data_IF_656478838041
#
_entry.id   IF_656478838041
#
_cell.length_a   1.000
_cell.length_b   1.000
_cell.length_c   1.000
_cell.angle_alpha   90.00
_cell.angle_beta   90.00
_cell.angle_gamma   90.00
#
_symmetry.space_group_name_H-M   'P 1'
#
loop_
_entity.id
_entity.type
_entity.pdbx_description
1 polymer ?
#
# COMPACT_ATOMS: atom_id res chain seq x y z
N UNK A 1 -16.38 -22.59 30.58
CA UNK A 1 -16.03 -21.19 29.44
C UNK A 1 -16.09 -20.30 30.41
N UNK A 2 -14.76 -18.92 29.92
CA UNK A 2 -14.79 -18.08 30.41
C UNK A 2 -15.16 -17.18 29.23
N UNK A 3 -16.13 -16.10 29.79
CA UNK A 3 -16.35 -15.05 28.70
C UNK A 3 -16.38 -13.73 28.92
N UNK A 4 -16.05 -12.65 28.27
CA UNK A 4 -15.99 -11.19 28.42
C UNK A 4 -14.36 -10.70 28.68
N UNK A 5 -13.05 -11.77 28.30
CA UNK A 5 -12.06 -11.83 28.34
C UNK A 5 -11.45 -10.62 27.50
N UNK A 6 -11.05 -9.67 27.57
CA UNK A 6 -9.88 -8.48 27.06
C UNK A 6 -8.98 -9.33 26.65
N UNK A 7 -8.32 -8.38 25.53
CA UNK A 7 -7.14 -9.07 24.87
C UNK A 7 -6.70 -10.43 24.95
N UNK A 8 -7.33 -11.37 24.49
CA UNK A 8 -7.04 -12.65 24.39
C UNK A 8 -7.41 -13.13 23.03
N UNK A 9 -6.28 -13.54 22.53
CA UNK A 9 -6.60 -14.37 20.85
C UNK A 9 -6.68 -16.08 21.00
N UNK A 10 -7.10 -16.51 19.62
CA UNK A 10 -7.01 -18.18 20.05
C UNK A 10 -5.83 -18.42 19.97
N UNK A 11 -5.78 -19.55 20.78
CA UNK A 11 -4.04 -19.90 20.97
C UNK A 11 -3.61 -19.37 22.20
N UNK A 12 -3.99 -18.60 22.41
CA UNK A 12 -3.34 -17.91 23.55
C UNK A 12 -3.40 -18.79 24.97
N UNK A 13 -2.78 -18.92 26.22
CA UNK A 13 -2.10 -19.91 26.95
C UNK A 13 -2.88 -18.31 28.47
N UNK A 14 -3.60 -18.96 29.02
CA UNK A 14 -4.31 -18.85 30.34
C UNK A 14 -3.68 -19.16 31.50
N UNK A 15 -2.68 -18.72 32.61
CA UNK A 15 -2.61 -19.21 33.62
C UNK A 15 -2.53 -18.42 34.99
N UNK A 16 -2.53 -18.92 36.15
CA UNK A 16 -2.20 -17.87 37.35
C UNK A 16 -0.82 -17.52 37.24
N UNK A 17 -0.73 -15.95 38.31
CA UNK A 17 0.05 -14.64 37.73
C UNK A 17 1.07 -15.73 38.40
N UNK A 18 1.14 -16.30 39.14
CA UNK A 18 1.85 -16.80 40.37
C UNK A 18 2.68 -18.09 39.80
N UNK A 19 2.11 -18.50 38.74
CA UNK A 19 2.78 -19.80 38.10
C UNK A 19 2.25 -19.65 36.71
N UNK A 20 3.57 -18.84 35.95
CA UNK A 20 3.69 -18.80 34.63
C UNK A 20 3.50 -20.25 34.20
N UNK A 21 2.84 -20.26 33.10
CA UNK A 21 3.32 -21.99 32.15
C UNK A 21 2.67 -20.99 30.93
N UNK A 22 3.44 -21.59 29.49
CA UNK A 22 2.97 -21.50 28.38
C UNK A 22 2.89 -22.93 27.76
N UNK A 23 1.91 -23.39 27.71
CA UNK A 23 1.32 -24.26 26.46
C UNK A 23 1.99 -24.11 24.61
N UNK A 24 1.81 -25.72 24.94
CA UNK A 24 2.23 -26.03 23.18
C UNK A 24 1.44 -25.05 22.21
N UNK A 25 2.49 -23.94 21.65
CA UNK A 25 1.65 -22.92 21.00
C UNK A 25 1.25 -23.57 19.09
N UNK A 26 -0.60 -23.32 18.88
CA UNK A 26 -0.74 -24.31 17.75
C UNK A 26 0.02 -23.15 16.31
N UNK A 27 0.22 -24.19 15.67
CA UNK A 27 0.71 -23.37 14.53
C UNK A 27 -0.32 -23.05 13.61
N UNK A 28 -0.69 -22.37 12.58
CA UNK A 28 -1.79 -22.40 12.02
C UNK A 28 -1.07 -22.09 10.29
N UNK A 29 -1.74 -22.83 9.60
CA UNK A 29 -1.53 -22.53 8.31
C UNK A 29 -1.45 -21.21 7.71
N UNK A 30 -0.36 -21.37 6.44
CA UNK A 30 -0.42 -19.80 5.86
C UNK A 30 -1.67 -19.75 5.18
N UNK A 31 -1.80 -18.25 4.79
CA UNK A 31 -3.42 -17.90 3.90
C UNK A 31 -2.83 -18.57 2.54
N UNK A 32 -3.41 -19.15 1.76
CA UNK A 32 -3.00 -19.77 0.18
C UNK A 32 -3.95 -18.81 -0.96
N UNK A 33 -5.04 -18.50 0.03
CA UNK A 33 -5.59 -17.08 -1.74
C UNK A 33 -5.30 -15.92 -0.62
N UNK A 34 -5.57 -14.61 -1.73
CA UNK A 34 -6.19 -13.45 -1.38
C UNK A 34 -6.81 -12.86 -2.20
N UNK A 35 -8.03 -11.62 -1.63
CA UNK A 35 -8.95 -11.40 -2.18
C UNK A 35 -8.93 -9.69 -1.90
N UNK A 36 -9.41 -8.59 -2.24
CA UNK A 36 -9.44 -7.25 -1.95
C UNK A 36 -11.08 -6.83 -1.78
N UNK A 37 -11.34 -6.20 -0.72
CA UNK A 37 -12.36 -6.04 -0.17
C UNK A 37 -12.71 -4.30 -0.07
N UNK A 38 -13.51 -4.22 -0.84
CA UNK A 38 -13.95 -2.55 -0.80
C UNK A 38 -15.19 -2.29 0.03
N UNK A 39 -15.46 -1.00 0.85
CA UNK A 39 -16.50 -0.93 1.53
C UNK A 39 -17.42 -0.23 0.33
N UNK A 40 -18.99 -0.30 0.85
CA UNK A 40 -19.76 0.22 -0.65
C UNK A 40 -19.93 1.75 -0.23
N UNK A 41 -19.43 1.84 1.22
CA UNK A 41 -19.48 3.51 1.57
C UNK A 41 -18.93 3.97 2.37
N UNK A 42 -18.55 4.98 2.54
CA UNK A 42 -17.61 6.03 3.94
C UNK A 42 -17.95 5.24 5.09
N UNK A 43 -19.14 5.06 5.65
CA UNK A 43 -19.55 4.70 6.81
C UNK A 43 -19.42 3.75 7.05
N UNK A 44 -19.43 2.85 5.88
CA UNK A 44 -18.94 1.06 6.10
C UNK A 44 -17.24 0.76 6.28
N UNK A 45 -16.76 2.00 5.61
CA UNK A 45 -15.00 1.78 5.96
C UNK A 45 -14.64 1.54 7.12
N UNK A 46 -14.99 2.35 8.52
CA UNK A 46 -14.67 2.45 9.78
C UNK A 46 -15.24 1.28 10.29
N UNK A 47 -16.55 0.53 10.06
CA UNK A 47 -17.08 -0.41 10.86
C UNK A 47 -15.96 -1.78 9.69
N UNK A 48 -15.78 -1.67 8.29
CA UNK A 48 -15.07 -2.72 8.37
C UNK A 48 -13.77 -3.06 8.69
N UNK A 49 -13.39 -1.97 9.47
CA UNK A 49 -11.88 -1.91 10.07
C UNK A 49 -11.86 -2.86 11.03
N UNK A 50 -13.13 -2.19 11.83
CA UNK A 50 -13.08 -3.12 13.46
C UNK A 50 -13.44 -4.45 13.15
N UNK A 51 -14.47 -4.42 12.28
CA UNK A 51 -15.20 -6.18 11.80
C UNK A 51 -13.75 -6.58 11.77
N UNK A 52 -13.23 -6.64 10.71
CA UNK A 52 -11.76 -7.38 9.75
C UNK A 52 -11.06 -7.79 10.99
N UNK A 53 -10.77 -6.81 12.10
CA UNK A 53 -9.62 -6.77 13.21
C UNK A 53 -10.36 -7.82 14.27
N UNK A 54 -12.14 -7.85 14.58
CA UNK A 54 -12.60 -8.76 15.23
C UNK A 54 -12.46 -10.16 15.01
N UNK A 55 -12.85 -10.41 13.48
CA UNK A 55 -12.59 -11.57 12.96
C UNK A 55 -11.04 -12.07 12.56
N UNK A 56 -10.01 -11.02 12.42
CA UNK A 56 -8.73 -11.90 12.74
C UNK A 56 -8.02 -12.27 14.18
N UNK A 57 -8.55 -11.58 15.16
CA UNK A 57 -8.55 -12.45 16.47
C UNK A 57 -8.88 -13.47 16.88
N UNK A 58 -9.85 -13.42 16.47
CA UNK A 58 -10.90 -14.91 16.35
C UNK A 58 -10.22 -15.75 15.47
N UNK A 59 -9.56 -15.95 14.09
CA UNK A 59 -9.26 -16.63 13.28
C UNK A 59 -8.13 -16.75 13.12
N UNK A 60 -6.83 -16.58 13.54
CA UNK A 60 -5.52 -16.82 13.28
C UNK A 60 -4.77 -17.14 11.70
N UNK A 61 -5.78 -18.26 10.88
CA UNK A 61 -5.52 -18.16 9.39
C UNK A 61 -5.85 -17.14 8.70
N UNK A 62 -6.84 -16.15 9.23
CA UNK A 62 -7.19 -15.17 8.81
C UNK A 62 -6.12 -13.70 9.24
N UNK A 63 -5.61 -13.64 7.52
CA UNK A 63 -4.86 -12.29 7.95
C UNK A 63 -4.94 -11.27 7.01
N UNK A 64 -5.59 -9.37 7.30
CA UNK A 64 -5.54 -8.37 6.74
C UNK A 64 -4.99 -7.54 6.68
N UNK A 65 -4.53 -6.98 5.60
CA UNK A 65 -3.47 -6.23 5.33
C UNK A 65 -3.39 -4.97 4.58
N UNK A 66 -3.79 -3.91 4.52
CA UNK A 66 -3.57 -2.50 3.52
C UNK A 66 -2.54 -2.71 2.11
N UNK A 67 -2.16 -2.59 1.19
CA UNK A 67 -1.53 -2.62 0.60
C UNK A 67 -1.61 -0.65 -0.01
N UNK A 68 -0.30 -0.53 0.14
CA UNK A 68 0.12 0.74 0.30
C UNK A 68 0.27 1.12 -0.97
N UNK A 69 0.44 0.43 -1.97
CA UNK A 69 -0.03 0.79 -3.32
C UNK A 69 -1.16 1.36 -3.86
N UNK A 70 -1.86 0.56 -3.82
CA UNK A 70 -3.36 0.47 -4.30
C UNK A 70 -4.10 0.52 -3.32
N UNK A 71 -3.93 1.45 -2.42
CA UNK A 71 -4.48 1.55 -1.02
C UNK A 71 -5.97 0.48 -0.34
N UNK A 72 -6.09 -0.77 -1.58
CA UNK A 72 -7.20 -1.51 -0.95
C UNK A 72 -6.37 -2.50 0.10
N UNK A 73 -7.83 -2.78 0.84
CA UNK A 73 -7.79 -3.83 1.85
C UNK A 73 -7.83 -5.17 1.06
N UNK A 74 -6.47 -5.60 1.25
CA UNK A 74 -6.66 -7.25 1.13
C UNK A 74 -6.59 -8.14 2.78
N UNK A 75 -7.66 -9.52 1.91
CA UNK A 75 -7.86 -10.30 3.10
C UNK A 75 -7.37 -11.69 2.59
N UNK A 76 -6.75 -12.04 3.04
CA UNK A 76 -6.08 -13.73 2.79
C UNK A 76 -6.46 -14.31 3.85
N UNK A 77 -6.75 -16.42 3.22
CA UNK A 77 -7.23 -17.22 3.78
C UNK A 77 -7.21 -18.42 3.50
N UNK A 78 -7.49 -19.76 3.84
CA UNK A 78 -6.98 -20.81 3.57
C UNK A 78 -8.07 -21.49 2.03
N UNK A 79 -8.67 -20.09 1.51
CA UNK A 79 -9.69 -20.78 0.85
C UNK A 79 -10.80 -19.87 0.38
N UNK A 80 -11.40 -20.19 -1.35
CA UNK A 80 -12.08 -19.26 -1.58
C UNK A 80 -13.94 -19.47 -0.74
N UNK A 81 -14.25 -20.14 -0.22
CA UNK A 81 -14.94 -20.28 0.94
C UNK A 81 -14.65 -20.16 1.90
N UNK A 82 -13.77 -20.48 2.71
CA UNK A 82 -13.27 -19.47 3.75
C UNK A 82 -13.61 -18.19 3.95
N UNK A 83 -12.92 -17.09 3.03
CA UNK A 83 -13.18 -15.76 2.57
C UNK A 83 -14.57 -14.93 2.62
N UNK A 84 -15.74 -16.20 1.89
CA UNK A 84 -16.69 -15.82 1.60
C UNK A 84 -17.80 -15.87 3.14
N UNK A 85 -17.26 -17.09 3.67
CA UNK A 85 -17.92 -17.00 5.15
C UNK A 85 -17.82 -15.55 5.75
N UNK A 86 -16.53 -15.51 5.90
CA UNK A 86 -16.06 -13.97 6.47
C UNK A 86 -16.93 -13.01 6.09
N UNK A 87 -16.72 -12.34 4.85
CA UNK A 87 -17.66 -11.38 4.66
C UNK A 87 -19.06 -11.68 4.79
N UNK A 88 -19.81 -13.01 4.40
CA UNK A 88 -21.19 -13.10 5.09
C UNK A 88 -21.30 -12.08 6.25
N UNK A 89 -20.36 -13.29 7.29
CA UNK A 89 -20.32 -12.99 8.97
C UNK A 89 -19.86 -11.08 8.61
N UNK A 90 -18.78 -10.59 8.22
CA UNK A 90 -19.18 -9.28 8.28
C UNK A 90 -20.60 -8.47 7.91
N UNK A 91 -21.56 -9.06 6.91
CA UNK A 91 -22.59 -8.60 6.75
C UNK A 91 -23.11 -8.64 7.73
N UNK A 92 -23.25 -10.02 8.57
CA UNK A 92 -24.42 -10.28 9.24
C UNK A 92 -24.60 -9.96 10.62
N UNK A 93 -23.61 -9.49 11.27
CA UNK A 93 -22.49 -9.33 12.82
C UNK A 93 -22.65 -8.09 12.72
N UNK A 94 -21.65 -7.20 11.37
CA UNK A 94 -21.38 -6.09 11.66
C UNK A 94 -22.09 -5.24 10.94
N UNK A 95 -23.27 -5.46 10.10
CA UNK A 95 -23.98 -4.85 9.17
C UNK A 95 -22.72 -4.03 8.70
N UNK A 96 -21.92 -4.57 7.67
CA UNK A 96 -20.89 -3.83 6.68
C UNK A 96 -21.48 -4.93 5.12
N UNK A 97 -21.18 -3.86 4.51
CA UNK A 97 -21.89 -4.39 2.75
C UNK A 97 -20.21 -3.62 2.12
N UNK A 98 -19.61 -4.44 2.05
CA UNK A 98 -18.49 -5.19 1.07
C UNK A 98 -18.62 -5.57 0.21
N UNK A 99 -17.69 -4.99 -1.17
CA UNK A 99 -17.55 -5.63 -2.32
C UNK A 99 -16.44 -6.17 -2.63
N UNK A 100 -16.56 -7.56 -2.77
CA UNK A 100 -15.43 -8.23 -2.76
C UNK A 100 -14.47 -8.79 -4.30
N UNK A 101 -13.12 -8.82 -4.52
CA UNK A 101 -12.67 -8.44 -5.91
C UNK A 101 -11.03 -9.44 -6.19
N UNK A 102 -11.03 -9.29 -7.54
CA UNK A 102 -9.21 -9.82 -6.86
C UNK A 102 -8.50 -8.60 -6.48
N UNK A 103 -7.18 -8.49 -6.16
CA UNK A 103 -6.41 -7.51 -5.98
C UNK A 103 -6.13 -7.25 -7.02
N UNK A 104 -5.50 -5.12 -6.81
CA UNK A 104 -5.32 -5.09 -8.16
C UNK A 104 -4.21 -4.97 -8.51
N UNK A 105 -3.10 -4.97 -9.36
CA UNK A 105 -1.36 -5.56 -9.70
C UNK A 105 -1.39 -4.03 -9.70
N UNK A 106 -0.55 -3.68 -8.59
CA UNK A 106 0.62 -2.49 -8.72
C UNK A 106 1.39 -2.29 -9.58
N UNK A 107 1.61 -1.94 -11.18
CA UNK A 107 2.42 -2.13 -12.40
C UNK A 107 3.28 -0.87 -11.89
N UNK A 108 4.58 -1.31 -12.13
CA UNK A 108 5.42 -0.38 -12.04
C UNK A 108 6.29 -0.58 -13.13
N UNK A 109 6.96 0.64 -13.81
CA UNK A 109 7.29 1.37 -14.80
C UNK A 109 9.10 1.17 -14.69
N UNK A 110 9.68 0.96 -15.00
CA UNK A 110 11.18 1.43 -15.19
C UNK A 110 12.07 1.27 -16.77
N UNK A 111 13.61 2.51 -16.61
CA UNK A 111 13.92 2.31 -18.15
C UNK A 111 14.85 1.10 -18.16
N UNK A 112 14.86 0.67 -19.21
CA UNK A 112 15.90 -0.51 -19.44
C UNK A 112 17.40 0.08 -20.31
N UNK A 113 17.45 1.08 -20.73
CA UNK A 113 18.22 1.87 -21.35
C UNK A 113 18.76 3.33 -21.15
N UNK A 114 19.85 3.39 -21.02
CA UNK A 114 20.45 5.00 -21.03
C UNK A 114 19.61 6.23 -21.89
N UNK A 115 19.05 7.07 -21.75
CA UNK A 115 18.98 8.13 -22.71
C UNK A 115 19.90 9.49 -22.29
N UNK A 116 20.40 9.47 -23.29
CA UNK A 116 21.89 10.84 -23.05
C UNK A 116 20.97 12.27 -23.08
N UNK A 117 20.07 12.11 -23.95
CA UNK A 117 19.45 13.68 -24.01
C UNK A 117 17.92 13.75 -23.36
N UNK A 118 17.36 13.57 -22.73
CA UNK A 118 15.70 13.75 -22.29
C UNK A 118 15.47 15.39 -22.54
N UNK A 119 15.33 15.81 -23.42
CA UNK A 119 14.80 17.35 -23.34
C UNK A 119 13.84 17.96 -23.15
N UNK A 120 13.49 18.44 -22.54
CA UNK A 120 11.82 19.43 -22.12
C UNK A 120 11.67 20.66 -22.02
N UNK A 121 11.17 21.37 -22.83
CA UNK A 121 11.21 22.59 -23.13
C UNK A 121 9.59 23.00 -22.97
N UNK A 122 9.26 23.91 -21.96
CA UNK A 122 7.96 24.60 -22.07
C UNK A 122 8.05 25.88 -22.18
N UNK A 123 7.13 26.25 -22.69
CA UNK A 123 6.39 27.43 -23.69
C UNK A 123 5.87 28.19 -22.90
N UNK A 124 4.78 29.25 -22.18
CA UNK A 124 3.77 29.20 -22.27
C UNK A 124 3.82 30.81 -21.61
N UNK A 125 2.75 31.08 -23.13
CA UNK A 125 2.60 32.64 -22.77
C UNK A 125 1.41 33.73 -23.50
N UNK A 126 0.57 33.86 -22.07
CA UNK A 126 -0.55 34.24 -22.71
C UNK A 126 -0.69 35.74 -21.76
N UNK A 127 -1.15 36.59 -22.52
CA UNK A 127 -1.32 38.05 -22.14
C UNK A 127 -0.65 38.73 -20.44
N UNK A 128 0.27 38.73 -20.29
CA UNK A 128 1.59 39.21 -19.53
C UNK A 128 3.02 38.97 -19.18
N UNK A 129 3.23 38.60 -18.14
CA UNK A 129 4.71 37.36 -18.09
C UNK A 129 4.17 35.95 -18.77
N UNK A 130 5.40 36.15 -19.41
CA UNK A 130 5.78 34.30 -19.81
C UNK A 130 6.44 33.31 -19.35
N UNK A 131 5.99 32.01 -19.26
CA UNK A 131 6.86 31.28 -18.23
C UNK A 131 7.48 30.53 -19.72
N UNK A 132 8.79 30.06 -19.15
CA UNK A 132 9.92 29.63 -19.83
C UNK A 132 10.69 28.61 -18.60
N UNK A 133 10.49 26.88 -19.38
CA UNK A 133 11.58 26.43 -18.81
C UNK A 133 11.64 25.42 -19.87
N UNK A 134 13.50 25.13 -19.50
CA UNK A 134 14.20 24.45 -20.28
C UNK A 134 14.46 23.57 -19.83
N UNK A 135 14.97 21.83 -19.96
CA UNK A 135 16.21 21.11 -19.24
C UNK A 135 16.09 20.14 -20.29
N UNK A 136 17.23 19.32 -19.65
CA UNK A 136 17.73 17.87 -20.61
C UNK A 136 18.79 17.01 -19.67
N UNK A 137 17.71 16.34 -19.60
CA UNK A 137 18.59 15.15 -18.32
C UNK A 137 18.98 13.92 -19.01
N UNK A 138 19.96 13.10 -18.44
CA UNK A 138 20.35 12.39 -18.78
C UNK A 138 19.64 10.88 -17.75
N UNK A 139 19.35 10.15 -18.51
CA UNK A 139 18.60 8.99 -17.04
C UNK A 139 19.04 7.64 -17.36
N UNK A 140 19.23 6.99 -16.64
CA UNK A 140 20.20 5.96 -16.59
C UNK A 140 19.10 4.71 -15.83
N UNK A 141 19.04 3.80 -16.05
CA UNK A 141 18.73 2.19 -14.96
C UNK A 141 19.53 2.50 -13.77
N UNK A 142 18.93 2.39 -12.69
CA UNK A 142 19.58 2.01 -11.70
C UNK A 142 18.97 0.79 -10.85
N UNK A 143 19.68 -0.42 -11.28
CA UNK A 143 18.92 -1.64 -10.72
C UNK A 143 19.46 -1.88 -9.15
N UNK A 144 18.45 -2.00 -8.35
CA UNK A 144 18.25 -2.37 -6.84
C UNK A 144 19.16 -0.89 -5.73
N UNK A 145 18.87 0.51 -6.48
CA UNK A 145 19.12 1.48 -5.93
C UNK A 145 18.27 2.52 -5.78
N UNK A 146 16.92 1.97 -6.60
CA UNK A 146 15.96 3.23 -6.53
C UNK A 146 16.08 3.95 -7.37
N UNK A 147 16.25 5.36 -6.80
CA UNK A 147 15.83 6.93 -7.64
C UNK A 147 17.12 7.45 -7.14
N UNK A 148 18.02 8.19 -7.63
CA UNK A 148 18.99 8.40 -7.03
C UNK A 148 18.94 10.42 -8.28
N UNK A 149 19.08 11.06 -7.95
CA UNK A 149 19.46 12.24 -8.91
C UNK A 149 20.54 13.16 -8.62
N UNK A 150 21.35 13.37 -9.55
CA UNK A 150 22.59 13.93 -9.75
C UNK A 150 22.79 15.20 -10.38
N UNK A 151 23.35 16.30 -10.00
CA UNK A 151 23.82 17.61 -10.47
C UNK A 151 24.94 17.44 -11.11
N UNK A 152 24.67 17.38 -12.12
CA UNK A 152 25.82 17.18 -13.42
C UNK A 152 26.08 18.69 -14.12
N UNK A 153 25.37 19.53 -13.71
CA UNK A 153 25.57 21.14 -14.10
C UNK A 153 26.92 21.81 -13.70
N UNK A 154 27.38 21.77 -15.11
CA UNK A 154 28.78 22.77 -15.46
C UNK A 154 28.20 24.31 -15.95
N UNK A 155 29.27 25.05 -15.22
CA UNK A 155 29.21 26.47 -15.66
C UNK A 155 28.35 27.21 -15.44
N UNK A 156 26.86 27.03 -14.36
CA UNK A 156 25.53 27.94 -14.20
C UNK A 156 24.88 27.84 -15.08
N UNK A 157 24.86 27.10 -15.92
CA UNK A 157 23.66 27.11 -17.25
C UNK A 157 22.50 26.89 -16.87
N UNK A 158 21.85 26.02 -15.25
CA UNK A 158 20.97 26.35 -14.56
C UNK A 158 21.01 27.18 -13.73
N UNK A 159 20.43 28.25 -12.93
CA UNK A 159 20.67 28.60 -11.64
C UNK A 159 20.11 27.90 -11.14
N UNK A 160 21.30 27.55 -9.46
CA UNK A 160 21.48 26.54 -8.14
C UNK A 160 19.91 26.51 -8.04
N UNK A 161 19.29 27.69 -7.88
CA UNK A 161 17.46 27.77 -6.88
C UNK A 161 16.37 27.01 -7.74
N UNK A 162 16.79 26.80 -9.14
CA UNK A 162 16.09 25.87 -9.78
C UNK A 162 16.01 24.33 -9.75
N UNK A 163 17.32 24.26 -9.35
CA UNK A 163 17.75 22.56 -9.84
C UNK A 163 17.10 21.60 -8.79
N UNK A 164 16.48 22.04 -7.12
CA UNK A 164 15.21 21.32 -6.60
C UNK A 164 14.45 21.10 -7.45
N UNK A 165 13.66 22.19 -8.10
CA UNK A 165 11.93 22.16 -8.76
C UNK A 165 12.04 21.10 -10.15
N UNK A 166 13.26 21.15 -10.88
CA UNK A 166 13.40 19.99 -11.63
C UNK A 166 13.34 18.54 -10.92
N UNK A 167 13.89 18.34 -9.41
CA UNK A 167 14.15 17.17 -9.03
C UNK A 167 12.94 17.24 -8.39
N UNK A 168 12.13 17.98 -7.48
CA UNK A 168 10.66 17.83 -7.85
C UNK A 168 9.69 17.52 -8.77
N UNK A 169 9.85 18.11 -9.60
CA UNK A 169 9.22 17.67 -10.84
C UNK A 169 9.34 16.09 -11.47
N UNK A 170 10.64 15.62 -11.30
CA UNK A 170 10.59 14.12 -11.80
C UNK A 170 10.33 13.27 -10.25
N UNK A 171 10.05 13.57 -9.01
CA UNK A 171 9.65 13.06 -8.26
C UNK A 171 8.10 12.56 -8.37
N UNK A 172 7.68 13.57 -8.43
CA UNK A 172 6.01 13.95 -9.04
C UNK A 172 5.93 13.18 -9.96
N UNK A 173 6.11 13.25 -11.06
CA UNK A 173 6.31 12.50 -12.71
C UNK A 173 6.00 10.66 -12.42
N UNK A 174 7.45 10.29 -11.48
CA UNK A 174 7.12 8.99 -11.04
C UNK A 174 6.53 8.01 -10.68
N UNK A 175 5.60 9.23 -9.71
CA UNK A 175 4.05 8.60 -9.17
C UNK A 175 3.39 8.77 -9.33
N UNK A 176 3.31 8.87 -10.65
CA UNK A 176 1.93 8.73 -11.77
C UNK A 176 2.31 7.62 -12.89
N UNK A 177 3.24 7.49 -13.41
CA UNK A 177 3.91 7.10 -14.29
C UNK A 177 3.00 7.71 -15.94
N UNK A 178 3.20 7.25 -16.51
CA UNK A 178 2.95 7.51 -18.31
C UNK A 178 1.73 6.94 -18.74
#
# INVERSE_FOLDING_TARGET
AAVGLKEVTTGDTLCAIDHPIILEKMEFPEPVISQAVEPKTKADQEKMGIALNRLAQEDPSFRVRTDEESGQTIISGMGELHLDILVDRMRREFNVEATVGKPQVAYRETIRSTVENAEAKFVKQSGGRGQYGHVVLKLEPNPGKGYEFVDAIKGGVVPREYIPAVQKGIEDTMKSGV
#
